data_IF_128306455703
#
_entry.id   IF_128306455703
#
_cell.length_a   1.000
_cell.length_b   1.000
_cell.length_c   1.000
_cell.angle_alpha   90.00
_cell.angle_beta   90.00
_cell.angle_gamma   90.00
#
_symmetry.space_group_name_H-M   'P 1'
#
loop_
_entity.id
_entity.type
_entity.pdbx_description
1 polymer ?
#
# COMPACT_ATOMS: atom_id res chain seq x y z
N UNK A 1 -19.32 9.82 15.66
CA UNK A 1 -20.17 10.13 15.02
C UNK A 1 -19.62 9.75 13.21
N UNK A 2 -18.75 10.49 12.80
CA UNK A 2 -18.08 10.69 11.63
C UNK A 2 -17.35 9.62 11.21
N UNK A 3 -16.50 9.01 12.24
CA UNK A 3 -15.42 7.87 11.99
C UNK A 3 -16.47 6.52 11.50
N UNK A 4 -17.43 6.51 11.79
CA UNK A 4 -17.65 4.91 11.13
C UNK A 4 -18.25 4.92 9.73
N UNK A 5 -18.52 6.65 9.47
CA UNK A 5 -19.18 6.57 7.77
C UNK A 5 -18.36 6.38 6.65
N UNK A 6 -16.51 6.32 6.55
CA UNK A 6 -15.52 5.80 6.02
C UNK A 6 -15.67 4.31 5.33
N UNK A 7 -16.23 3.69 6.29
CA UNK A 7 -16.43 1.68 5.85
C UNK A 7 -18.03 1.64 5.64
N UNK A 8 -18.77 2.64 5.69
CA UNK A 8 -19.91 2.67 5.34
C UNK A 8 -20.28 3.78 4.46
N UNK A 9 -19.80 4.11 4.07
CA UNK A 9 -20.02 4.99 2.38
C UNK A 9 -20.10 3.86 1.13
N UNK A 10 -21.27 3.66 0.97
CA UNK A 10 -21.84 3.04 0.23
C UNK A 10 -22.12 3.53 -1.44
N UNK A 11 -21.52 2.59 -2.18
CA UNK A 11 -21.42 3.48 -3.73
C UNK A 11 -22.43 4.86 -3.92
N UNK A 12 -23.10 4.70 -3.75
CA UNK A 12 -24.52 5.85 -4.21
C UNK A 12 -23.97 6.90 -3.43
N UNK A 13 -23.21 7.07 -2.19
CA UNK A 13 -22.65 8.37 -2.00
C UNK A 13 -21.51 9.50 -2.80
N UNK A 14 -20.32 7.97 -3.13
CA UNK A 14 -19.22 8.91 -3.65
C UNK A 14 -19.64 8.88 -4.95
N UNK A 15 -20.96 8.81 -6.08
CA UNK A 15 -20.92 9.58 -6.78
C UNK A 15 -21.74 10.89 -7.08
N UNK A 16 -22.05 11.15 -5.47
CA UNK A 16 -22.98 12.50 -5.12
C UNK A 16 -22.02 13.22 -4.91
N UNK A 17 -20.68 12.79 -3.96
CA UNK A 17 -19.40 13.50 -3.60
C UNK A 17 -18.79 13.66 -5.02
N UNK A 18 -18.78 13.25 -6.02
CA UNK A 18 -18.56 13.66 -7.25
C UNK A 18 -18.74 14.74 -7.89
N UNK A 19 -20.42 14.45 -7.79
CA UNK A 19 -21.34 15.93 -8.69
C UNK A 19 -20.82 17.07 -7.64
N UNK A 20 -20.29 16.92 -6.53
CA UNK A 20 -20.55 17.95 -5.20
C UNK A 20 -19.01 18.58 -5.76
N UNK A 21 -18.21 17.98 -5.29
CA UNK A 21 -16.71 18.27 -6.03
C UNK A 21 -16.45 19.53 -7.29
N UNK A 22 -16.88 18.71 -8.22
CA UNK A 22 -17.33 19.83 -9.87
C UNK A 22 -18.01 20.98 -9.24
N UNK A 23 -18.46 20.99 -8.10
CA UNK A 23 -20.25 21.93 -7.89
C UNK A 23 -19.25 23.02 -7.14
N UNK A 24 -18.30 22.78 -5.92
CA UNK A 24 -17.97 23.86 -4.78
C UNK A 24 -16.14 23.62 -4.49
N UNK A 25 -15.98 24.76 -4.21
CA UNK A 25 -14.32 25.10 -3.93
C UNK A 25 -14.14 24.52 -2.96
N UNK A 26 -14.67 23.91 -1.31
CA UNK A 26 -14.19 23.37 -0.86
C UNK A 26 -14.56 21.78 0.11
N UNK A 27 -13.68 20.85 -0.54
CA UNK A 27 -14.40 19.61 0.21
C UNK A 27 -13.67 19.45 1.21
N UNK A 28 -13.97 19.37 2.33
CA UNK A 28 -13.24 18.79 3.81
C UNK A 28 -12.62 17.14 3.78
N UNK A 29 -11.47 16.97 4.54
CA UNK A 29 -10.74 15.90 4.16
C UNK A 29 -11.25 14.29 3.80
N UNK A 30 -12.47 14.26 5.06
CA UNK A 30 -13.67 13.08 5.18
C UNK A 30 -13.96 12.87 3.89
N UNK A 31 -14.45 13.65 3.13
CA UNK A 31 -14.99 13.89 1.95
C UNK A 31 -14.12 13.26 0.73
N UNK A 32 -13.04 14.06 0.88
CA UNK A 32 -12.02 13.56 -0.44
C UNK A 32 -11.21 12.39 0.00
N UNK A 33 -11.04 11.94 0.98
CA UNK A 33 -10.94 10.61 2.23
C UNK A 33 -12.03 9.48 0.96
N UNK A 34 -13.00 9.78 1.34
CA UNK A 34 -13.97 8.80 0.59
C UNK A 34 -14.46 8.60 -0.66
N UNK A 35 -13.99 9.78 -1.49
CA UNK A 35 -14.38 9.53 -3.07
C UNK A 35 -12.82 9.19 -3.28
N UNK A 36 -11.42 9.42 -2.77
CA UNK A 36 -10.30 9.14 -3.05
C UNK A 36 -10.20 7.16 -2.96
N UNK A 37 -10.95 7.12 -1.72
CA UNK A 37 -11.09 5.28 -1.79
C UNK A 37 -12.56 4.77 -2.16
N UNK A 38 -13.22 5.42 -3.08
CA UNK A 38 -13.96 4.82 -4.31
C UNK A 38 -13.24 5.34 -5.25
N UNK A 39 -12.45 5.98 -6.02
CA UNK A 39 -11.98 6.19 -7.55
C UNK A 39 -10.70 4.90 -7.18
N UNK A 40 -9.93 4.43 -5.64
CA UNK A 40 -9.01 3.76 -5.98
C UNK A 40 -9.93 2.45 -5.99
N UNK A 41 -10.88 2.29 -5.59
CA UNK A 41 -11.75 0.45 -5.87
C UNK A 41 -12.38 0.40 -7.13
N UNK A 42 -12.55 1.36 -8.18
CA UNK A 42 -13.33 1.37 -9.34
C UNK A 42 -12.19 0.69 -10.29
N UNK A 43 -12.72 -0.38 -10.84
CA UNK A 43 -11.95 -0.70 -12.01
C UNK A 43 -11.83 -0.42 -13.18
N UNK A 44 -12.83 0.64 -13.84
CA UNK A 44 -12.81 1.31 -14.87
C UNK A 44 -12.81 2.70 -14.94
N UNK A 45 -11.85 3.27 -14.56
CA UNK A 45 -11.55 4.89 -14.14
C UNK A 45 -11.78 5.75 -15.52
N UNK A 46 -12.63 6.46 -15.99
CA UNK A 46 -12.13 7.89 -17.13
C UNK A 46 -11.25 8.24 -16.74
N UNK A 47 -10.57 9.15 -18.14
CA UNK A 47 -9.77 9.66 -17.77
C UNK A 47 -9.33 11.07 -16.87
N UNK A 48 -10.76 12.01 -16.65
CA UNK A 48 -11.23 12.86 -16.11
C UNK A 48 -10.87 12.27 -14.53
N UNK A 49 -11.97 10.77 -14.05
CA UNK A 49 -11.98 10.16 -13.27
C UNK A 49 -10.25 9.60 -12.39
N UNK A 50 -9.67 9.31 -12.86
CA UNK A 50 -8.09 9.27 -13.51
C UNK A 50 -7.71 10.28 -12.70
N UNK A 51 -7.59 11.18 -13.39
CA UNK A 51 -6.83 12.55 -13.23
C UNK A 51 -7.38 13.41 -11.84
N UNK A 52 -8.45 13.10 -11.84
CA UNK A 52 -8.70 13.09 -10.27
C UNK A 52 -8.22 12.52 -9.09
N UNK A 53 -8.21 11.22 -9.01
CA UNK A 53 -7.48 10.88 -8.36
C UNK A 53 -6.15 10.87 -8.16
N UNK A 54 -5.23 11.00 -9.59
CA UNK A 54 -3.84 11.41 -9.04
C UNK A 54 -3.68 12.70 -8.58
N UNK A 55 -4.91 13.50 -8.43
CA UNK A 55 -4.37 14.55 -7.87
C UNK A 55 -5.14 14.36 -6.31
N UNK A 56 -5.68 13.36 -6.04
CA UNK A 56 -6.04 13.59 -4.69
C UNK A 56 -4.79 12.60 -3.95
N UNK A 57 -4.97 11.24 -4.85
CA UNK A 57 -3.53 10.66 -4.00
C UNK A 57 -2.07 11.65 -4.09
N UNK A 58 -1.85 12.37 -4.92
CA UNK A 58 -0.70 13.31 -4.90
C UNK A 58 -1.17 14.47 -3.29
N UNK A 59 -1.70 14.91 -3.06
CA UNK A 59 -2.23 15.50 -2.07
C UNK A 59 -2.35 14.63 -0.93
N UNK A 60 -2.14 13.74 -0.68
CA UNK A 60 -2.08 12.69 0.49
C UNK A 60 -0.69 12.62 0.68
N UNK A 61 -0.28 12.02 -0.68
CA UNK A 61 1.44 11.50 -0.40
C UNK A 61 2.43 12.59 -0.04
N UNK A 62 2.11 13.84 -0.35
CA UNK A 62 2.81 15.19 -0.13
C UNK A 62 3.39 15.25 1.29
N UNK A 63 1.64 14.59 2.17
CA UNK A 63 1.71 15.05 3.48
C UNK A 63 2.48 13.68 4.32
N UNK A 64 2.75 12.71 3.24
CA UNK A 64 3.01 10.99 4.12
C UNK A 64 2.10 10.88 4.62
N UNK A 65 0.82 11.01 4.05
CA UNK A 65 -0.67 10.54 4.45
C UNK A 65 -0.91 9.24 3.27
N UNK A 66 -0.74 8.04 4.19
CA UNK A 66 -0.91 6.90 3.03
C UNK A 66 -2.53 5.99 3.99
N UNK A 67 -3.06 5.17 3.15
CA UNK A 67 -3.94 4.28 3.58
C UNK A 67 -3.95 3.00 2.78
N UNK A 68 -4.53 1.88 2.99
CA UNK A 68 -4.51 0.66 2.87
C UNK A 68 -5.34 0.39 1.31
N UNK A 69 -6.18 0.85 1.29
CA UNK A 69 -6.75 0.88 -0.04
C UNK A 69 -6.09 1.65 -1.15
N UNK A 70 -5.03 2.12 -0.73
CA UNK A 70 -4.09 2.59 -2.07
C UNK A 70 -3.46 1.23 -3.12
N UNK A 71 -3.48 -0.20 -2.37
CA UNK A 71 -3.07 -0.99 -2.85
C UNK A 71 -3.87 -1.98 -4.38
N UNK A 72 -5.09 -0.74 -4.14
CA UNK A 72 -6.61 -0.88 -5.76
C UNK A 72 -5.73 -0.39 -6.03
N UNK A 73 -5.79 0.82 -6.41
CA UNK A 73 -5.82 2.19 -7.26
C UNK A 73 -5.13 1.62 -8.74
N UNK A 74 -5.77 2.45 -9.36
CA UNK A 74 -5.33 2.19 -10.73
C UNK A 74 -3.46 2.19 -11.08
N UNK A 75 -3.40 1.08 -11.75
CA UNK A 75 -1.60 0.44 -11.82
C UNK A 75 -1.03 1.82 -12.25
N UNK A 76 -1.19 2.94 -12.90
CA UNK A 76 -0.34 3.80 -13.76
C UNK A 76 0.14 4.49 -12.03
N UNK A 77 -1.05 4.61 -11.47
CA UNK A 77 -0.57 5.35 -10.26
C UNK A 77 0.03 4.59 -8.96
N UNK A 78 -0.21 3.38 -8.98
CA UNK A 78 0.60 2.55 -8.26
C UNK A 78 2.45 2.50 -8.76
N UNK A 79 2.06 3.09 -10.16
CA UNK A 79 4.18 2.79 -10.51
C UNK A 79 4.12 4.40 -9.65
N UNK A 80 3.73 5.61 -10.54
CA UNK A 80 3.70 7.12 -10.60
C UNK A 80 4.24 6.98 -8.60
N UNK A 81 3.77 6.56 -7.84
CA UNK A 81 3.72 6.73 -6.48
C UNK A 81 4.64 5.89 -5.92
N UNK A 82 5.15 5.11 -6.65
CA UNK A 82 5.93 3.67 -5.81
C UNK A 82 5.81 2.84 -4.83
N UNK A 83 4.08 2.65 -5.06
CA UNK A 83 3.12 1.69 -3.91
C UNK A 83 3.62 0.09 -4.84
N UNK A 84 4.04 -0.12 -5.68
CA UNK A 84 3.95 -1.44 -6.15
C UNK A 84 4.56 -2.20 -5.15
N UNK A 85 5.83 -2.20 -3.93
CA UNK A 85 6.40 -2.70 -3.28
C UNK A 85 5.74 -2.80 -1.72
N UNK A 86 5.11 -1.77 -1.56
CA UNK A 86 4.21 -1.42 -0.42
C UNK A 86 3.31 -2.10 -0.32
N UNK A 87 2.86 -2.97 1.16
CA UNK A 87 2.21 -3.13 1.76
C UNK A 87 1.64 -2.25 3.25
N UNK A 88 0.55 -2.71 3.41
CA UNK A 88 -0.07 -1.89 4.27
C UNK A 88 -0.90 -2.58 5.74
N UNK A 89 -0.70 -2.33 6.63
CA UNK A 89 -1.16 -2.78 7.97
C UNK A 89 -2.04 -1.27 8.29
N UNK A 90 -3.78 -1.60 8.51
CA UNK A 90 -4.15 -0.30 8.70
C UNK A 90 -4.94 -0.81 10.13
N UNK A 91 -5.27 -0.15 11.33
CA UNK A 91 -5.96 -0.32 11.91
C UNK A 91 -7.03 0.95 12.28
N UNK A 92 -7.88 0.44 12.90
CA UNK A 92 -9.12 1.25 12.83
C UNK A 92 -9.57 1.44 14.40
N UNK A 93 -9.07 2.55 14.80
CA UNK A 93 -9.21 2.86 16.39
C UNK A 93 -9.58 4.24 16.75
N UNK A 94 -9.75 4.66 18.29
CA UNK A 94 -9.92 6.26 19.08
C UNK A 94 -8.54 6.95 18.14
N UNK A 95 -8.99 8.39 17.80
CA UNK A 95 -8.20 9.42 17.33
C UNK A 95 -7.38 9.74 18.39
N UNK A 96 -6.24 10.11 18.30
CA UNK A 96 -5.05 10.47 18.98
C UNK A 96 -4.69 9.55 20.27
N UNK A 97 -4.99 8.59 19.96
CA UNK A 97 -3.82 7.44 20.91
C UNK A 97 -2.71 6.90 20.11
N UNK A 98 -1.78 6.96 21.20
CA UNK A 98 -0.91 6.09 20.39
C UNK A 98 -1.19 4.62 20.33
N UNK A 99 -0.27 3.87 19.43
CA UNK A 99 -0.65 2.34 18.90
C UNK A 99 0.54 2.00 18.69
N UNK A 100 1.21 0.91 19.43
CA UNK A 100 1.81 0.07 19.02
C UNK A 100 1.80 -1.44 17.69
N UNK A 101 2.56 -1.69 16.74
CA UNK A 101 2.79 -2.82 15.88
C UNK A 101 4.00 -3.33 16.70
N UNK A 102 3.69 -4.69 17.38
CA UNK A 102 4.80 -5.43 17.68
C UNK A 102 4.79 -6.78 16.36
N UNK A 103 5.41 -7.16 15.74
CA UNK A 103 5.74 -7.29 14.77
C UNK A 103 6.86 -8.59 14.44
N UNK A 104 6.88 -9.58 14.06
CA UNK A 104 8.06 -10.75 13.58
C UNK A 104 7.74 -11.03 11.77
N UNK A 105 8.69 -10.61 11.20
CA UNK A 105 8.94 -11.00 9.59
C UNK A 105 9.57 -12.24 9.77
N UNK A 106 8.78 -13.63 9.51
CA UNK A 106 9.95 -14.79 8.98
C UNK A 106 10.02 -15.08 10.09
N UNK A 107 11.49 -15.81 10.35
CA UNK A 107 12.51 -15.98 11.34
C UNK A 107 13.30 -15.03 12.00
N UNK A 108 12.94 -13.79 11.75
CA UNK A 108 13.46 -12.56 12.45
C UNK A 108 13.30 -11.71 13.86
N UNK A 109 13.98 -11.29 14.65
CA UNK A 109 13.58 -10.76 15.98
C UNK A 109 12.43 -9.88 15.87
N UNK A 110 11.91 -9.94 16.97
CA UNK A 110 10.47 -9.01 17.01
C UNK A 110 11.01 -8.01 17.49
N UNK A 111 10.28 -6.97 16.95
CA UNK A 111 10.32 -5.67 16.42
C UNK A 111 8.90 -4.84 16.90
N UNK A 112 9.35 -3.90 17.08
CA UNK A 112 8.18 -3.08 17.71
C UNK A 112 8.08 -1.63 17.54
N UNK A 113 7.21 -1.41 16.94
CA UNK A 113 7.12 -0.09 16.01
C UNK A 113 5.95 1.08 16.35
N UNK A 114 5.42 2.52 16.34
CA UNK A 114 4.15 3.02 16.26
C UNK A 114 3.81 2.97 15.65
N UNK A 115 2.99 3.07 15.25
CA UNK A 115 1.67 3.04 13.98
C UNK A 115 1.76 4.90 14.10
N UNK A 116 1.45 5.14 12.89
CA UNK A 116 1.11 6.68 12.62
C UNK A 116 0.20 6.83 12.45
N UNK A 117 -1.13 7.96 12.94
CA UNK A 117 -2.01 8.41 12.64
C UNK A 117 -2.33 8.73 11.54
N UNK A 118 -2.57 8.61 10.19
CA UNK A 118 -3.01 9.04 8.86
C UNK A 118 -4.16 9.60 8.74
N UNK A 119 -5.04 9.41 9.65
CA UNK A 119 -6.25 10.36 9.51
C UNK A 119 -7.14 10.14 11.27
N UNK A 120 -7.93 11.27 11.79
CA UNK A 120 -8.49 10.75 13.04
C UNK A 120 -9.20 9.38 13.58
N UNK A 121 -8.24 8.86 14.10
CA UNK A 121 -8.74 7.22 14.50
C UNK A 121 -8.23 6.07 13.35
N UNK A 122 -7.30 6.39 12.47
CA UNK A 122 -6.83 5.00 11.05
C UNK A 122 -5.49 5.28 11.33
N UNK A 123 -4.80 4.31 11.68
CA UNK A 123 -3.45 4.02 11.97
C UNK A 123 -2.56 2.82 10.97
N UNK A 124 -1.65 3.19 10.05
CA UNK A 124 -1.24 2.66 9.14
C UNK A 124 0.27 2.76 9.72
N UNK A 125 0.65 1.18 9.41
CA UNK A 125 2.25 0.63 9.17
C UNK A 125 1.94 0.09 7.41
N UNK A 126 2.93 0.49 6.99
CA UNK A 126 3.71 0.37 5.09
C UNK A 126 4.95 -0.75 5.66
N UNK A 127 4.89 -1.83 5.20
CA UNK A 127 5.65 -3.13 5.23
C UNK A 127 6.29 -2.80 3.61
N UNK A 128 7.65 -3.55 3.37
CA UNK A 128 8.29 -4.10 2.24
C UNK A 128 8.31 -5.63 2.14
N UNK A 129 7.64 -6.75 2.07
CA UNK A 129 7.57 -7.71 2.00
C UNK A 129 7.78 -8.23 0.80
N UNK A 130 8.47 -10.00 0.52
CA UNK A 130 8.64 -10.40 -0.71
C UNK A 130 8.24 -11.21 -0.87
N UNK A 131 8.27 -12.42 -2.01
CA UNK A 131 7.30 -13.60 -2.47
C UNK A 131 7.73 -14.57 -1.60
N UNK A 132 6.98 -15.10 -0.51
CA UNK A 132 6.76 -16.04 0.19
C UNK A 132 6.81 -15.28 1.93
N UNK A 133 7.61 -14.08 1.98
CA UNK A 133 7.39 -13.45 3.26
C UNK A 133 6.37 -13.60 3.71
N UNK A 134 6.21 -13.56 5.13
CA UNK A 134 5.00 -13.40 6.40
C UNK A 134 5.16 -12.45 6.96
N UNK A 135 4.61 -11.94 8.01
CA UNK A 135 4.64 -11.08 9.08
C UNK A 135 3.45 -11.21 9.92
N UNK A 136 3.99 -12.18 11.50
CA UNK A 136 2.87 -12.02 12.13
C UNK A 136 2.82 -10.93 12.70
N UNK A 137 1.64 -10.20 13.30
CA UNK A 137 1.50 -8.74 14.14
C UNK A 137 0.89 -8.81 14.70
N UNK A 138 0.58 -8.15 16.20
CA UNK A 138 -0.52 -7.63 17.11
C UNK A 138 -0.45 -6.20 16.84
N UNK A 139 -1.05 -5.65 17.43
CA UNK A 139 -1.38 -3.99 17.95
C UNK A 139 -2.03 -4.27 19.05
N UNK A 140 -1.43 -3.02 19.36
CA UNK A 140 -1.31 -2.48 21.41
C UNK A 140 -1.75 -0.84 21.05
N UNK A 141 -2.30 -0.48 22.63
CA UNK A 141 -1.83 0.63 22.65
C UNK A 141 -0.88 0.77 23.00
N UNK A 142 0.20 1.58 23.18
CA UNK A 142 1.57 2.15 23.69
C UNK A 142 1.18 1.58 25.41
N UNK A 143 2.32 1.22 26.11
CA UNK A 143 2.31 0.94 27.09
C UNK A 143 1.22 0.09 27.52
N UNK A 144 0.81 -1.16 27.03
CA UNK A 144 -0.33 -1.75 27.23
C UNK A 144 -0.29 -3.06 27.06
N UNK A 145 -0.86 -4.23 27.45
CA UNK A 145 -0.42 -5.68 27.04
C UNK A 145 -1.40 -6.15 26.57
N UNK A 146 -2.29 -5.33 26.09
CA UNK A 146 -4.22 -5.71 25.65
C UNK A 146 -4.15 -5.97 24.14
N UNK A 147 -3.87 -6.53 23.44
CA UNK A 147 -4.28 -7.09 22.01
C UNK A 147 -5.63 -6.44 21.40
N UNK A 148 -4.87 -5.68 20.45
CA UNK A 148 -6.36 -5.04 20.48
C UNK A 148 -6.30 -5.25 18.77
N UNK A 149 -5.38 -6.52 18.00
CA UNK A 149 -5.78 -6.70 17.09
C UNK A 149 -4.55 -7.72 16.71
N UNK A 150 -4.64 -8.48 15.88
CA UNK A 150 -3.47 -9.92 15.60
C UNK A 150 -3.56 -10.02 14.14
N UNK A 151 -2.88 -10.22 13.07
CA UNK A 151 -3.08 -10.98 12.05
C UNK A 151 -1.51 -11.27 11.12
N UNK A 152 -1.93 -12.46 10.17
CA UNK A 152 -0.46 -12.37 9.66
C UNK A 152 -0.94 -11.86 7.71
N UNK A 153 -0.01 -11.26 7.64
CA UNK A 153 0.49 -10.48 6.53
C UNK A 153 1.54 -11.26 5.88
N UNK A 154 1.06 -12.11 4.76
CA UNK A 154 1.32 -13.11 3.31
C UNK A 154 1.27 -12.43 2.15
N UNK A 155 2.77 -12.74 1.39
CA UNK A 155 2.49 -11.93 -0.17
C UNK A 155 2.93 -13.52 -0.83
N UNK A 156 1.80 -13.86 -1.28
CA UNK A 156 2.29 -15.10 -2.38
C UNK A 156 1.47 -14.43 -3.89
N UNK A 157 1.57 -13.18 -4.34
CA UNK A 157 1.26 -12.68 -5.67
C UNK A 157 2.28 -12.61 -6.53
N UNK A 158 2.10 -12.76 -7.14
CA UNK A 158 3.21 -12.55 -8.30
C UNK A 158 2.60 -11.75 -9.27
N UNK A 159 2.50 -10.22 -9.56
CA UNK A 159 2.03 -9.45 -10.19
C UNK A 159 3.09 -9.22 -11.45
N UNK A 160 2.75 -9.85 -12.61
CA UNK A 160 3.87 -9.91 -13.54
C UNK A 160 4.13 -8.96 -14.70
N UNK A 161 3.38 -7.73 -14.32
CA UNK A 161 3.23 -6.55 -15.13
C UNK A 161 4.21 -5.69 -15.95
N UNK A 162 5.19 -5.31 -14.31
CA UNK A 162 6.90 -4.01 -14.85
C UNK A 162 7.73 -4.44 -14.56
N UNK A 163 8.58 -5.79 -14.56
CA UNK A 163 9.59 -6.30 -14.89
C UNK A 163 10.15 -5.24 -13.77
N UNK A 164 9.88 -5.00 -13.08
CA UNK A 164 10.77 -3.89 -11.85
C UNK A 164 11.66 -5.13 -11.31
N UNK A 165 12.67 -3.97 -10.74
CA UNK A 165 13.45 -4.96 -9.81
C UNK A 165 13.04 -5.85 -8.56
N UNK A 166 12.06 -5.17 -8.04
CA UNK A 166 11.37 -5.87 -6.84
C UNK A 166 10.34 -6.67 -7.55
N UNK A 167 9.37 -6.89 -8.44
CA UNK A 167 8.61 -8.32 -9.32
C UNK A 167 9.74 -8.71 -9.54
N UNK A 168 11.20 -8.51 -10.33
CA UNK A 168 12.42 -9.77 -10.71
C UNK A 168 12.51 -10.55 -9.60
N UNK A 169 13.25 -10.07 -8.47
CA UNK A 169 12.84 -10.42 -7.12
C UNK A 169 12.10 -11.56 -6.66
N UNK A 170 10.85 -11.11 -6.59
CA UNK A 170 9.60 -12.17 -6.30
C UNK A 170 9.43 -12.87 -7.28
N UNK A 171 9.73 -12.94 -8.29
CA UNK A 171 9.69 -14.14 -9.68
C UNK A 171 11.24 -15.56 -8.85
N UNK A 172 12.19 -14.85 -8.97
CA UNK A 172 12.88 -15.31 -8.42
C UNK A 172 13.27 -16.19 -6.82
N UNK A 173 12.38 -15.64 -6.25
CA UNK A 173 11.78 -16.10 -4.94
C UNK A 173 10.82 -16.83 -5.01
N UNK A 174 10.30 -16.98 -6.04
CA UNK A 174 8.88 -17.85 -6.49
C UNK A 174 9.74 -19.59 -6.69
N UNK A 175 10.26 -19.05 -8.27
CA UNK A 175 11.16 -20.12 -8.69
C UNK A 175 12.20 -20.69 -7.66
N UNK A 176 12.45 -20.06 -6.70
CA UNK A 176 13.20 -21.05 -5.94
C UNK A 176 12.63 -22.18 -4.79
N UNK A 177 11.19 -21.24 -4.40
CA UNK A 177 10.48 -21.73 -3.71
C UNK A 177 9.95 -23.05 -3.82
N UNK A 178 9.44 -23.42 -5.67
CA UNK A 178 8.87 -24.52 -6.02
C UNK A 178 9.67 -25.34 -6.72
N UNK A 179 10.80 -25.06 -6.31
CA UNK A 179 12.10 -25.70 -7.13
C UNK A 179 11.89 -25.64 -8.32
N UNK A 180 11.83 -24.71 -8.98
CA UNK A 180 12.25 -24.19 -10.57
C UNK A 180 13.36 -23.87 -11.00
N UNK A 181 14.44 -25.02 -11.08
CA UNK A 181 16.07 -24.54 -11.49
C UNK A 181 15.90 -23.65 -12.92
N UNK A 182 15.10 -23.86 -13.77
CA UNK A 182 15.58 -24.00 -14.99
C UNK A 182 14.57 -22.46 -15.42
N UNK A 183 13.89 -21.97 -14.44
CA UNK A 183 13.29 -20.59 -14.70
C UNK A 183 14.08 -19.77 -13.45
N UNK A 184 14.43 -20.12 -12.59
CA UNK A 184 15.14 -19.33 -11.87
C UNK A 184 16.46 -18.56 -12.42
N UNK A 185 17.46 -19.92 -13.11
CA UNK A 185 18.21 -19.11 -13.75
C UNK A 185 18.29 -18.45 -14.89
N UNK A 186 17.24 -18.50 -15.50
CA UNK A 186 17.00 -17.00 -16.95
C UNK A 186 16.13 -15.88 -15.84
N UNK A 187 15.70 -15.90 -15.17
CA UNK A 187 15.41 -14.83 -14.38
C UNK A 187 17.02 -14.13 -13.45
N UNK A 188 17.74 -14.83 -13.09
CA UNK A 188 18.54 -14.72 -12.18
C UNK A 188 19.95 -13.88 -13.56
N UNK A 189 19.55 -14.43 -14.95
CA UNK A 189 20.28 -14.41 -16.00
C UNK A 189 19.59 -12.57 -16.27
N UNK A 190 18.39 -12.74 -16.40
CA UNK A 190 17.25 -11.43 -16.47
C UNK A 190 17.83 -10.40 -15.77
N UNK A 191 18.35 -10.57 -14.30
CA UNK A 191 18.46 -9.32 -12.92
C UNK A 191 19.89 -9.34 -13.47
N UNK A 192 21.00 -9.70 -14.19
CA UNK A 192 22.06 -9.68 -13.66
C UNK A 192 22.30 -8.88 -14.86
N UNK A 193 21.60 -9.48 -16.02
CA UNK A 193 22.08 -8.02 -17.35
C UNK A 193 21.38 -6.78 -17.71
N UNK A 194 20.22 -6.97 -16.82
CA UNK A 194 19.74 -5.19 -16.53
C UNK A 194 20.68 -4.49 -15.24
N UNK A 195 21.41 -5.38 -14.08
CA UNK A 195 22.44 -4.57 -13.36
C UNK A 195 23.54 -4.04 -14.26
N UNK A 196 23.96 -5.07 -14.78
CA UNK A 196 25.54 -4.62 -15.56
C UNK A 196 25.19 -3.25 -17.18
N UNK A 197 23.85 -3.55 -17.31
CA UNK A 197 23.24 -2.49 -18.41
C UNK A 197 23.44 -1.37 -17.47
N UNK A 198 22.52 -1.03 -16.31
CA UNK A 198 22.80 0.11 -15.84
C UNK A 198 23.60 0.81 -15.36
N UNK A 199 24.67 -0.29 -14.54
CA UNK A 199 26.37 0.35 -14.36
C UNK A 199 26.84 0.96 -15.34
N UNK A 200 27.06 0.53 -16.66
CA UNK A 200 27.76 0.53 -17.54
C UNK A 200 27.00 2.05 -18.39
N UNK A 201 25.67 2.53 -18.01
CA UNK A 201 25.16 3.60 -18.66
C UNK A 201 25.24 4.82 -17.60
N UNK A 202 25.27 4.64 -16.06
CA UNK A 202 24.83 5.09 -16.00
C UNK A 202 26.47 5.39 -14.58
N UNK A 203 27.67 4.86 -14.72
CA UNK A 203 28.85 4.81 -14.67
C UNK A 203 29.62 6.02 -15.36
N UNK A 204 29.24 6.67 -15.86
CA UNK A 204 29.55 8.08 -16.41
C UNK A 204 29.13 9.36 -16.63
N UNK A 205 28.24 9.15 -15.42
CA UNK A 205 27.62 10.65 -14.24
C UNK A 205 28.80 10.93 -13.28
#
# INVERSE_FOLDING_TARGET
YMNDRIDTLDEFDASFIFKQYNRSDKMNDACKIALMKYLCLSDDLKENELNLLDNLVREYVVKNVYFSFFKKMDRQLIVKYHMYDKKFVEYHGKPNERINIVYKKNDDEIAIEEMLEMYPGIYVRQFVIFFGDNIYYEVHRLDEEEILHKDVLVYNDIVNEDNSRYDMINKMQSSLIYYEEKELIEEMKAYHGLDYVTKQLFARV
#
